data_IF_851051225983
#
_entry.id   IF_851051225983
#
_cell.length_a   1.000
_cell.length_b   1.000
_cell.length_c   1.000
_cell.angle_alpha   90.00
_cell.angle_beta   90.00
_cell.angle_gamma   90.00
#
_symmetry.space_group_name_H-M   'P 1'
#
loop_
_entity.id
_entity.type
_entity.pdbx_description
1 polymer ?
#
# COMPACT_ATOMS: atom_id res chain seq x y z
N UNK A 1 56.66 -55.26 2.28
CA UNK A 1 55.10 -54.97 1.73
C UNK A 1 54.77 -53.51 2.00
N UNK A 2 54.76 -52.29 1.57
CA UNK A 2 54.32 -51.19 1.50
C UNK A 2 52.85 -50.99 1.72
N UNK A 3 52.71 -50.42 3.35
CA UNK A 3 51.50 -49.83 3.61
C UNK A 3 50.59 -48.89 2.76
N UNK A 4 50.04 -48.57 2.02
CA UNK A 4 49.24 -47.14 1.16
C UNK A 4 48.28 -47.09 1.94
N UNK A 5 48.43 -46.27 2.63
CA UNK A 5 46.83 -45.24 3.00
C UNK A 5 46.19 -44.24 1.72
N UNK A 6 45.12 -45.04 1.86
CA UNK A 6 44.09 -44.25 1.05
C UNK A 6 43.55 -42.50 1.34
N UNK A 7 43.00 -41.57 0.58
CA UNK A 7 42.53 -40.46 1.10
C UNK A 7 42.02 -39.94 0.15
N UNK A 8 40.12 -39.79 0.71
CA UNK A 8 38.75 -39.39 -0.39
C UNK A 8 39.40 -37.50 -0.04
N UNK A 9 39.01 -37.18 -1.31
CA UNK A 9 39.06 -35.37 -1.66
C UNK A 9 37.96 -35.51 -2.65
N UNK A 10 37.25 -33.92 -2.18
CA UNK A 10 36.50 -33.93 -3.65
C UNK A 10 36.47 -32.71 -4.15
N UNK A 11 36.35 -32.67 -5.63
CA UNK A 11 36.93 -31.90 -6.38
C UNK A 11 36.09 -30.52 -6.47
N UNK A 12 36.57 -29.56 -7.07
CA UNK A 12 35.93 -28.69 -7.32
C UNK A 12 34.48 -28.68 -8.52
N UNK A 13 33.66 -30.08 -8.72
CA UNK A 13 32.63 -30.39 -9.70
C UNK A 13 31.91 -31.00 -8.37
N UNK A 14 32.36 -31.00 -7.18
CA UNK A 14 31.84 -31.72 -6.14
C UNK A 14 31.66 -33.46 -6.05
N UNK A 15 32.68 -34.09 -7.06
CA UNK A 15 32.94 -34.95 -7.14
C UNK A 15 33.40 -35.77 -6.35
N UNK A 16 33.44 -36.98 -5.40
CA UNK A 16 34.38 -37.74 -4.46
C UNK A 16 35.79 -38.42 -5.38
N UNK A 17 37.25 -38.31 -5.09
CA UNK A 17 37.77 -38.89 -6.11
C UNK A 17 39.30 -39.32 -4.87
N UNK A 18 39.58 -40.69 -4.95
CA UNK A 18 40.55 -41.14 -4.24
C UNK A 18 41.67 -40.74 -4.43
N UNK A 19 42.47 -40.25 -3.64
CA UNK A 19 44.04 -39.96 -4.42
C UNK A 19 45.27 -40.63 -3.07
N UNK A 20 46.37 -41.49 -4.06
CA UNK A 20 47.01 -41.75 -3.36
C UNK A 20 48.39 -41.03 -3.17
N UNK A 21 48.69 -40.62 -2.02
CA UNK A 21 50.15 -39.97 -1.78
C UNK A 21 51.14 -40.97 -2.11
N UNK A 22 51.85 -40.34 -3.25
CA UNK A 22 53.47 -41.02 -3.29
C UNK A 22 54.01 -40.49 -2.73
N UNK A 23 54.85 -40.95 -1.24
CA UNK A 23 55.58 -40.42 -0.26
C UNK A 23 56.74 -40.52 -1.31
N UNK A 24 57.57 -39.50 -1.52
CA UNK A 24 58.56 -39.53 -1.91
C UNK A 24 59.95 -40.29 -1.44
N UNK A 25 60.47 -41.29 -2.20
CA UNK A 25 61.72 -42.23 -1.42
C UNK A 25 62.74 -41.32 -1.57
N UNK A 26 63.08 -40.82 -0.49
CA UNK A 26 64.50 -40.50 -0.16
C UNK A 26 65.48 -41.34 -0.82
N UNK A 27 66.48 -41.11 -1.77
CA UNK A 27 67.63 -42.19 -2.28
C UNK A 27 68.58 -41.96 -1.13
N UNK A 28 68.80 -43.03 -0.77
CA UNK A 28 70.28 -42.77 0.04
C UNK A 28 71.40 -42.96 -1.20
N UNK A 29 72.02 -41.83 -1.60
CA UNK A 29 73.24 -41.97 -2.23
C UNK A 29 74.47 -42.17 -0.91
N UNK A 30 74.88 -43.56 -1.63
CA UNK A 30 76.28 -43.73 -1.06
C UNK A 30 76.99 -43.03 -1.63
N UNK A 31 77.97 -41.96 -1.85
CA UNK A 31 78.86 -42.21 -2.90
C UNK A 31 79.89 -40.89 -2.26
N UNK A 32 80.97 -42.11 -1.49
CA UNK A 32 82.52 -41.13 -1.75
C UNK A 32 83.15 -41.06 -2.33
N UNK A 33 83.47 -39.55 -2.53
CA UNK A 33 84.51 -38.87 -3.68
C UNK A 33 86.19 -39.32 -3.38
N UNK A 34 86.55 -39.72 -4.02
CA UNK A 34 88.19 -40.30 -3.30
C UNK A 34 88.30 -39.27 -3.96
N UNK A 35 89.40 -38.18 -3.37
CA UNK A 35 90.12 -37.04 -4.33
C UNK A 35 91.42 -37.49 -3.82
N UNK A 36 92.76 -37.32 -5.21
CA UNK A 36 93.81 -37.80 -5.27
C UNK A 36 94.54 -36.64 -4.07
N UNK A 37 95.50 -37.54 -3.56
CA UNK A 37 96.74 -36.65 -2.78
C UNK A 37 97.23 -35.48 -3.58
N UNK A 38 96.97 -33.93 -3.06
CA UNK A 38 98.45 -33.51 -3.09
C UNK A 38 99.27 -33.82 -2.06
N UNK A 39 100.49 -34.11 -1.99
CA UNK A 39 101.44 -34.49 -0.91
C UNK A 39 101.75 -32.87 -0.86
N UNK A 40 101.60 -32.09 0.50
CA UNK A 40 102.33 -31.01 1.11
C UNK A 40 101.71 -31.23 2.75
N UNK A 41 102.00 -31.95 3.94
CA UNK A 41 101.19 -31.77 4.61
C UNK A 41 102.58 -30.67 5.43
N UNK A 42 102.19 -29.80 5.76
CA UNK A 42 103.14 -29.02 7.11
C UNK A 42 103.27 -30.31 7.72
N UNK A 43 104.45 -29.93 8.58
CA UNK A 43 104.80 -31.00 9.60
C UNK A 43 103.86 -30.09 11.08
N UNK A 44 102.78 -31.34 11.75
CA UNK A 44 102.08 -31.17 13.04
C UNK A 44 103.20 -30.93 13.56
N UNK A 45 102.91 -30.01 13.81
CA UNK A 45 104.13 -30.09 15.77
C UNK A 45 103.46 -30.27 16.77
N UNK A 46 103.65 -31.59 16.79
CA UNK A 46 103.22 -32.37 18.03
C UNK A 46 103.97 -31.82 19.00
N UNK A 47 103.07 -30.91 19.90
CA UNK A 47 103.33 -30.33 21.22
C UNK A 47 103.17 -31.68 22.01
N UNK A 48 104.32 -32.00 23.05
CA UNK A 48 104.28 -33.24 23.82
C UNK A 48 103.74 -33.50 25.45
N UNK A 49 103.19 -31.61 25.09
CA UNK A 49 102.18 -31.68 26.55
C UNK A 49 101.07 -31.73 26.61
N UNK A 50 99.85 -32.66 26.23
CA UNK A 50 98.79 -32.94 25.64
C UNK A 50 98.09 -34.32 25.75
N UNK A 51 97.39 -35.18 26.29
CA UNK A 51 96.93 -35.94 25.94
C UNK A 51 96.33 -36.07 24.54
N UNK A 52 95.82 -37.64 23.85
CA UNK A 52 95.30 -37.81 21.83
C UNK A 52 93.92 -37.10 22.44
N UNK A 53 93.10 -36.37 23.18
CA UNK A 53 91.94 -35.91 23.26
C UNK A 53 92.02 -34.45 23.40
N UNK A 54 93.07 -33.78 23.33
CA UNK A 54 93.20 -32.40 23.72
C UNK A 54 92.49 -31.34 22.76
N UNK A 55 91.37 -31.00 22.48
CA UNK A 55 91.44 -29.88 21.21
C UNK A 55 91.89 -29.08 21.47
N UNK A 56 93.22 -28.92 20.03
CA UNK A 56 94.34 -28.22 20.27
C UNK A 56 93.38 -26.89 19.76
N UNK A 57 92.68 -25.89 20.28
CA UNK A 57 91.53 -24.74 19.82
C UNK A 57 92.98 -23.67 20.54
N UNK A 58 93.26 -23.06 19.79
CA UNK A 58 94.33 -21.96 19.94
C UNK A 58 92.90 -20.76 21.21
N UNK A 59 93.18 -19.77 21.92
CA UNK A 59 92.56 -18.99 22.92
C UNK A 59 91.35 -18.23 22.36
N UNK A 60 92.20 -17.62 21.17
CA UNK A 60 91.65 -16.66 19.83
C UNK A 60 90.20 -17.73 19.25
N UNK A 61 90.56 -18.63 18.65
CA UNK A 61 90.09 -19.75 17.76
C UNK A 61 88.42 -20.51 19.40
N UNK A 62 88.96 -20.59 20.28
CA UNK A 62 87.92 -20.64 21.40
C UNK A 62 86.93 -19.33 21.40
N UNK A 63 87.76 -18.42 21.55
CA UNK A 63 86.62 -17.07 21.78
C UNK A 63 86.00 -16.74 20.58
N UNK A 64 86.23 -17.21 19.29
CA UNK A 64 85.49 -17.28 18.31
C UNK A 64 84.50 -18.04 18.53
N UNK A 65 84.64 -18.98 18.92
CA UNK A 65 83.50 -19.98 18.66
C UNK A 65 82.35 -19.28 20.18
N UNK A 66 83.27 -19.57 20.93
CA UNK A 66 82.16 -18.71 21.75
C UNK A 66 81.65 -17.12 21.72
N UNK A 67 81.76 -16.67 20.90
CA UNK A 67 81.45 -15.12 20.24
C UNK A 67 79.91 -15.71 18.96
N UNK A 68 80.56 -16.71 18.24
CA UNK A 68 79.63 -17.02 17.65
C UNK A 68 78.32 -17.79 18.03
N UNK A 69 78.75 -18.86 19.52
CA UNK A 69 77.47 -19.27 19.59
C UNK A 69 76.86 -18.13 20.63
N UNK A 70 76.75 -17.08 20.95
CA UNK A 70 76.57 -16.23 22.03
C UNK A 70 75.58 -15.50 20.79
N UNK A 71 76.36 -15.01 19.68
CA UNK A 71 75.23 -14.76 18.09
C UNK A 71 74.29 -15.47 17.52
N UNK A 72 74.48 -16.73 18.13
CA UNK A 72 73.39 -17.66 17.30
C UNK A 72 72.06 -17.72 18.43
N UNK A 73 72.19 -17.82 19.65
CA UNK A 73 71.69 -18.16 20.67
C UNK A 73 71.02 -16.62 20.96
N UNK A 74 71.37 -15.52 20.80
CA UNK A 74 70.41 -14.53 20.24
C UNK A 74 69.87 -14.32 19.32
N UNK A 75 70.10 -14.82 18.12
CA UNK A 75 69.40 -14.94 16.97
C UNK A 75 68.18 -15.99 16.69
N UNK A 76 68.23 -17.33 17.65
CA UNK A 76 67.47 -17.82 17.86
C UNK A 76 66.02 -17.38 19.14
N UNK A 77 66.65 -16.88 19.91
CA UNK A 77 65.85 -16.25 20.98
C UNK A 77 64.64 -15.29 20.48
N UNK A 78 65.77 -14.54 19.64
CA UNK A 78 64.80 -13.29 18.43
C UNK A 78 64.15 -14.13 17.46
N UNK A 79 64.28 -15.10 16.96
CA UNK A 79 63.48 -15.69 15.99
C UNK A 79 62.15 -16.37 16.58
N UNK A 80 62.69 -16.65 18.11
CA UNK A 80 61.78 -17.53 19.23
C UNK A 80 60.69 -16.92 19.28
N UNK A 81 60.88 -16.10 19.91
CA UNK A 81 60.10 -14.33 19.90
C UNK A 81 58.85 -14.58 18.80
N UNK A 82 59.89 -13.88 17.83
CA UNK A 82 58.97 -13.75 16.47
C UNK A 82 58.15 -15.28 16.18
N UNK A 83 58.32 -16.31 16.16
CA UNK A 83 57.65 -17.11 16.31
C UNK A 83 56.17 -17.55 17.13
N UNK A 84 56.52 -17.04 18.64
CA UNK A 84 55.43 -16.32 19.08
C UNK A 84 54.42 -15.91 19.03
N UNK A 85 54.72 -14.43 18.45
CA UNK A 85 54.32 -13.46 18.19
C UNK A 85 53.51 -13.90 17.05
N UNK A 86 53.83 -14.47 15.69
CA UNK A 86 53.66 -15.06 14.61
C UNK A 86 52.29 -15.39 14.85
N UNK A 87 52.76 -16.97 15.51
CA UNK A 87 51.44 -17.76 16.10
C UNK A 87 50.24 -16.75 16.38
N UNK A 88 50.66 -16.12 17.51
CA UNK A 88 49.53 -15.09 18.29
C UNK A 88 48.77 -14.64 17.11
N UNK A 89 49.13 -13.71 16.35
CA UNK A 89 48.75 -13.25 15.05
C UNK A 89 47.83 -13.99 14.12
N UNK A 90 48.36 -15.15 14.15
CA UNK A 90 47.61 -16.39 13.43
C UNK A 90 46.71 -16.73 13.62
N UNK A 91 46.29 -16.97 15.37
CA UNK A 91 45.50 -17.64 16.02
C UNK A 91 44.22 -16.54 16.06
N UNK A 92 44.74 -15.34 16.48
CA UNK A 92 43.71 -14.14 16.07
C UNK A 92 43.11 -14.10 14.75
N UNK A 93 43.69 -14.12 13.98
CA UNK A 93 43.10 -13.70 12.42
C UNK A 93 42.40 -15.27 12.06
N UNK A 94 42.67 -16.31 12.74
CA UNK A 94 41.70 -17.74 12.33
C UNK A 94 40.26 -17.47 13.18
N UNK A 95 40.55 -16.90 14.36
CA UNK A 95 39.48 -16.57 14.76
C UNK A 95 38.23 -15.91 14.38
N UNK A 96 38.91 -14.56 13.75
CA UNK A 96 38.76 -13.22 12.86
C UNK A 96 37.53 -14.25 12.15
N UNK A 97 38.36 -14.87 11.47
CA UNK A 97 37.59 -15.37 10.04
C UNK A 97 36.77 -16.57 10.30
N UNK A 98 36.82 -17.17 11.31
CA UNK A 98 35.60 -18.06 12.07
C UNK A 98 34.47 -17.59 12.31
N UNK A 99 34.46 -15.79 13.00
CA UNK A 99 33.53 -15.25 13.21
C UNK A 99 33.09 -14.62 12.14
N UNK A 100 33.79 -14.03 11.16
CA UNK A 100 33.40 -13.32 10.04
C UNK A 100 32.45 -14.54 9.03
N UNK A 101 32.65 -15.71 9.00
CA UNK A 101 32.21 -16.84 8.53
C UNK A 101 31.13 -17.09 9.15
N UNK A 102 30.83 -17.00 10.40
CA UNK A 102 29.38 -16.93 11.10
C UNK A 102 28.23 -15.28 10.65
N UNK A 103 28.62 -14.66 10.44
CA UNK A 103 28.54 -13.70 10.28
C UNK A 103 27.52 -13.08 8.43
N UNK A 104 28.82 -13.61 7.99
CA UNK A 104 27.87 -13.48 6.47
C UNK A 104 26.87 -13.72 6.01
N UNK A 105 26.72 -15.22 6.29
CA UNK A 105 25.80 -15.92 5.83
C UNK A 105 24.25 -15.14 5.92
N UNK A 106 24.33 -14.95 7.68
CA UNK A 106 23.37 -14.52 8.48
C UNK A 106 23.15 -13.23 7.65
N UNK A 107 23.84 -11.86 7.27
CA UNK A 107 23.49 -10.58 6.21
C UNK A 107 22.93 -10.91 5.27
N UNK A 108 23.90 -12.12 4.71
CA UNK A 108 23.18 -12.19 3.02
C UNK A 108 21.46 -13.06 3.01
N UNK A 109 21.35 -13.49 3.88
CA UNK A 109 20.04 -13.74 4.29
C UNK A 109 19.01 -12.74 4.79
N UNK A 110 19.38 -11.65 5.52
CA UNK A 110 18.83 -10.85 5.85
C UNK A 110 18.74 -9.57 4.10
N UNK A 111 19.60 -9.34 3.63
CA UNK A 111 19.43 -9.12 2.59
C UNK A 111 18.86 -8.96 1.05
N UNK A 112 18.30 -10.93 1.10
CA UNK A 112 17.75 -11.30 0.51
C UNK A 112 16.31 -11.26 0.97
N UNK A 113 15.99 -11.46 2.38
CA UNK A 113 14.63 -10.78 2.81
C UNK A 113 14.18 -10.16 2.70
N UNK A 114 15.04 -8.64 2.91
CA UNK A 114 14.54 -7.25 2.46
C UNK A 114 14.55 -7.05 0.59
N UNK A 115 15.46 -7.35 0.04
CA UNK A 115 15.00 -7.88 -1.14
C UNK A 115 13.40 -8.51 -1.74
N UNK A 116 13.34 -9.65 -1.02
CA UNK A 116 12.33 -10.33 -1.30
C UNK A 116 10.79 -9.15 -0.97
N UNK A 117 10.76 -8.62 0.32
CA UNK A 117 9.94 -7.67 0.94
C UNK A 117 9.44 -6.65 0.04
N UNK A 118 11.37 -5.76 -0.45
CA UNK A 118 11.00 -4.66 -1.45
C UNK A 118 10.03 -4.95 -2.82
N UNK A 119 10.18 -5.99 -3.29
CA UNK A 119 9.71 -7.24 -4.29
C UNK A 119 8.16 -6.87 -4.16
N UNK A 120 7.91 -7.86 -2.86
CA UNK A 120 6.66 -7.58 -2.85
C UNK A 120 5.68 -6.21 -3.10
N UNK A 121 6.69 -5.54 -2.27
CA UNK A 121 5.91 -4.04 -1.82
C UNK A 121 5.86 -3.44 -3.20
N UNK A 122 6.18 -3.37 -4.33
CA UNK A 122 5.86 -3.15 -5.88
C UNK A 122 5.25 -3.39 -6.36
N UNK A 123 4.90 -4.55 -6.26
CA UNK A 123 3.92 -5.62 -6.70
C UNK A 123 2.38 -4.90 -6.18
N UNK A 124 2.99 -4.79 -4.66
CA UNK A 124 1.57 -4.14 -3.79
C UNK A 124 1.05 -2.64 -4.43
N UNK A 125 2.05 -2.21 -4.42
CA UNK A 125 1.79 -0.74 -4.81
C UNK A 125 1.55 -0.81 -6.85
N UNK A 126 1.96 -1.16 -7.40
CA UNK A 126 1.18 -1.27 -8.71
C UNK A 126 0.06 -1.92 -8.89
N UNK A 127 -0.56 -3.15 -8.24
CA UNK A 127 -2.02 -3.61 -7.92
C UNK A 127 -2.71 -2.38 -7.63
N UNK A 128 -2.00 -1.71 -6.36
CA UNK A 128 -3.24 -0.76 -5.90
C UNK A 128 -3.45 0.21 -6.99
N UNK A 129 -1.83 0.85 -7.50
CA UNK A 129 -2.14 1.92 -8.49
C UNK A 129 -3.36 1.70 -9.68
N UNK A 130 -3.37 0.19 -10.37
CA UNK A 130 -3.91 -0.30 -11.06
C UNK A 130 -5.62 -0.11 -10.61
N UNK A 131 -5.74 -0.36 -9.23
CA UNK A 131 -7.08 0.26 -8.34
C UNK A 131 -7.52 1.44 -8.47
N UNK A 132 -6.67 2.31 -8.06
CA UNK A 132 -7.32 4.13 -7.82
C UNK A 132 -7.64 4.45 -9.54
N UNK A 133 -6.66 3.61 -10.48
CA UNK A 133 -6.88 4.64 -11.77
C UNK A 133 -8.40 3.84 -12.15
N UNK A 134 -9.00 2.37 -12.00
CA UNK A 134 -10.52 2.18 -11.81
C UNK A 134 -11.43 2.85 -11.50
N UNK A 135 -11.03 3.02 -9.85
CA UNK A 135 -12.03 3.97 -8.90
C UNK A 135 -12.26 5.14 -9.21
N UNK A 136 -11.13 5.72 -10.20
CA UNK A 136 -11.43 7.18 -10.47
C UNK A 136 -12.16 7.45 -11.78
N UNK A 137 -12.17 6.51 -12.51
CA UNK A 137 -12.80 6.27 -13.57
C UNK A 137 -14.28 6.25 -13.04
N UNK A 138 -14.32 5.33 -12.50
CA UNK A 138 -16.19 5.23 -11.68
C UNK A 138 -16.36 6.39 -11.51
N UNK A 139 -15.82 7.13 -10.12
CA UNK A 139 -15.89 8.71 -9.88
C UNK A 139 -16.51 9.26 -11.00
N UNK A 140 -15.79 9.44 -11.93
CA UNK A 140 -15.92 10.52 -13.09
C UNK A 140 -17.18 9.77 -13.59
N UNK A 141 -17.78 8.51 -13.99
CA UNK A 141 -18.84 8.13 -14.39
C UNK A 141 -19.92 8.53 -13.48
N UNK A 142 -19.80 8.08 -12.15
CA UNK A 142 -20.60 8.46 -11.27
C UNK A 142 -21.21 9.93 -11.35
N UNK A 143 -20.20 11.16 -11.17
CA UNK A 143 -20.50 12.41 -11.20
C UNK A 143 -20.85 13.00 -12.11
N UNK A 144 -20.69 12.20 -13.66
CA UNK A 144 -21.53 12.50 -14.81
C UNK A 144 -22.75 11.97 -15.11
N UNK A 145 -22.94 11.08 -14.41
CA UNK A 145 -24.51 10.37 -14.02
C UNK A 145 -25.34 11.92 -13.47
N UNK A 146 -24.89 11.98 -12.41
CA UNK A 146 -24.85 12.64 -10.75
C UNK A 146 -25.54 14.50 -11.61
N UNK A 147 -24.77 14.67 -12.20
CA UNK A 147 -25.17 16.15 -13.00
C UNK A 147 -26.43 15.81 -13.64
N UNK A 148 -26.29 15.03 -14.87
CA UNK A 148 -26.90 14.51 -15.69
C UNK A 148 -28.51 14.38 -15.41
N UNK A 149 -28.85 13.80 -14.16
CA UNK A 149 -30.01 13.72 -13.43
C UNK A 149 -30.07 15.17 -12.22
N UNK A 150 -29.28 16.10 -12.12
CA UNK A 150 -29.48 17.54 -11.46
C UNK A 150 -29.96 17.63 -12.69
N UNK A 151 -29.55 18.45 -13.45
CA UNK A 151 -30.24 19.06 -15.16
C UNK A 151 -31.92 18.52 -15.09
N UNK A 152 -31.86 17.40 -15.22
CA UNK A 152 -33.31 16.49 -15.63
C UNK A 152 -34.27 17.00 -14.42
N UNK A 153 -33.66 16.90 -13.21
CA UNK A 153 -34.59 17.10 -12.31
C UNK A 153 -34.68 18.72 -11.89
N UNK A 154 -34.02 19.68 -12.21
CA UNK A 154 -34.05 21.03 -12.58
C UNK A 154 -35.12 21.38 -13.56
N UNK A 155 -34.77 20.72 -14.57
CA UNK A 155 -36.01 20.81 -15.83
C UNK A 155 -37.47 20.31 -15.24
N UNK A 156 -37.47 19.35 -14.84
CA UNK A 156 -38.93 19.20 -13.90
C UNK A 156 -39.64 19.53 -13.06
N UNK A 157 -38.32 20.26 -12.25
CA UNK A 157 -38.70 21.60 -10.99
C UNK A 157 -39.51 22.53 -11.74
N UNK A 158 -38.78 22.96 -12.58
CA UNK A 158 -39.14 24.37 -14.02
C UNK A 158 -40.65 23.78 -14.75
N UNK A 159 -40.60 22.53 -15.01
CA UNK A 159 -42.00 22.39 -15.66
C UNK A 159 -43.18 21.90 -14.57
N UNK A 160 -43.21 21.54 -13.17
CA UNK A 160 -44.10 21.53 -12.70
C UNK A 160 -44.46 22.86 -11.72
N UNK A 161 -43.64 23.95 -11.72
CA UNK A 161 -43.45 26.24 -11.56
C UNK A 161 -44.61 26.01 -12.74
N UNK A 162 -44.12 25.42 -14.06
CA UNK A 162 -44.83 26.46 -15.12
C UNK A 162 -46.09 25.96 -15.26
N UNK A 163 -46.27 24.73 -15.31
CA UNK A 163 -48.04 23.79 -15.43
C UNK A 163 -48.95 24.55 -13.99
N UNK A 164 -48.20 24.40 -12.83
CA UNK A 164 -48.93 24.77 -11.69
C UNK A 164 -49.21 26.65 -11.91
N UNK A 165 -48.28 27.25 -12.33
CA UNK A 165 -48.98 28.81 -12.26
C UNK A 165 -49.68 28.85 -13.68
N UNK A 166 -49.59 28.18 -14.89
CA UNK A 166 -50.87 28.23 -15.54
C UNK A 166 -52.00 27.61 -15.64
N UNK A 167 -52.07 26.10 -14.87
CA UNK A 167 -53.49 25.53 -15.11
C UNK A 167 -54.28 26.00 -13.91
N UNK A 168 -53.38 26.46 -12.53
CA UNK A 168 -54.06 26.44 -11.60
C UNK A 168 -54.48 27.97 -11.53
N UNK A 169 -54.02 28.67 -12.06
CA UNK A 169 -54.27 30.85 -11.83
C UNK A 169 -54.98 30.92 -12.97
N UNK A 170 -55.15 30.25 -14.53
CA UNK A 170 -55.68 30.80 -15.41
C UNK A 170 -57.49 30.09 -15.33
N UNK A 171 -57.05 28.78 -14.58
CA UNK A 171 -58.45 28.16 -14.36
C UNK A 171 -59.16 28.97 -13.32
N UNK A 172 -59.09 28.86 -12.63
CA UNK A 172 -59.27 30.13 -10.92
C UNK A 172 -59.80 31.33 -11.64
N UNK A 173 -59.09 31.81 -12.23
CA UNK A 173 -59.26 32.87 -12.79
C UNK A 173 -60.64 33.30 -13.62
N UNK A 174 -60.72 32.10 -14.71
CA UNK A 174 -61.54 31.80 -15.25
C UNK A 174 -62.75 31.72 -14.80
N UNK A 175 -62.75 30.49 -13.89
CA UNK A 175 -63.81 29.94 -12.81
C UNK A 175 -64.60 31.61 -12.16
N UNK A 176 -63.49 32.24 -11.39
CA UNK A 176 -64.15 33.79 -10.84
C UNK A 176 -64.64 34.23 -12.09
N UNK A 177 -64.42 34.66 -13.17
CA UNK A 177 -65.02 35.31 -13.99
C UNK A 177 -66.63 34.54 -14.36
N UNK A 178 -66.52 33.47 -14.28
CA UNK A 178 -68.17 33.13 -14.49
C UNK A 178 -68.94 32.83 -13.30
N UNK A 179 -68.71 33.11 -12.20
CA UNK A 179 -69.02 33.09 -10.91
C UNK A 179 -69.73 34.47 -11.04
N UNK A 180 -68.77 35.74 -11.07
CA UNK A 180 -69.23 36.93 -11.06
C UNK A 180 -70.15 37.34 -12.02
N UNK A 181 -69.90 36.61 -13.22
CA UNK A 181 -71.57 36.75 -14.57
C UNK A 181 -72.67 36.42 -14.15
N UNK A 182 -72.89 35.10 -13.40
CA UNK A 182 -73.62 34.44 -12.77
C UNK A 182 -74.13 34.89 -12.04
N UNK A 183 -73.92 35.53 -10.71
CA UNK A 183 -74.06 36.28 -9.78
C UNK A 183 -75.25 37.31 -10.01
N UNK A 184 -74.56 37.92 -11.50
CA UNK A 184 -74.96 39.20 -11.75
C UNK A 184 -76.87 38.54 -12.47
N UNK A 185 -76.32 37.64 -13.25
CA UNK A 185 -77.66 37.26 -13.98
C UNK A 185 -78.57 36.68 -12.71
N UNK A 186 -78.54 36.45 -11.68
CA UNK A 186 -78.93 36.02 -10.96
C UNK A 186 -79.70 37.31 -9.90
N UNK A 187 -79.01 37.90 -9.66
CA UNK A 187 -79.58 39.64 -9.30
C UNK A 187 -80.32 40.18 -10.35
N UNK A 188 -80.40 40.13 -10.99
CA UNK A 188 -81.41 40.29 -12.33
C UNK A 188 -82.90 39.90 -12.39
N UNK A 189 -82.56 38.34 -12.33
CA UNK A 189 -83.46 37.80 -12.16
C UNK A 189 -84.32 37.60 -10.67
N UNK A 190 -83.77 37.86 -9.61
CA UNK A 190 -84.27 38.06 -8.31
C UNK A 190 -84.84 39.41 -8.33
N UNK A 191 -84.35 40.59 -8.76
CA UNK A 191 -84.97 41.54 -9.47
C UNK A 191 -86.34 41.87 -9.83
N UNK A 192 -86.42 41.00 -11.02
CA UNK A 192 -87.58 41.29 -11.71
C UNK A 192 -88.56 39.72 -10.61
N UNK A 193 -88.29 38.74 -10.19
CA UNK A 193 -88.70 38.31 -9.23
C UNK A 193 -89.61 38.68 -8.25
N UNK A 194 -88.60 39.63 -7.41
CA UNK A 194 -89.10 40.70 -6.59
C UNK A 194 -90.15 41.73 -6.95
N UNK A 195 -90.01 42.10 -8.47
CA UNK A 195 -91.24 43.17 -9.40
C UNK A 195 -92.37 42.46 -9.16
N UNK A 196 -92.44 41.10 -9.82
CA UNK A 196 -93.63 40.63 -10.35
C UNK A 196 -94.08 40.43 -8.90
N UNK A 197 -93.63 39.73 -7.55
CA UNK A 197 -94.19 39.46 -6.56
C UNK A 197 -95.30 40.95 -6.16
N UNK A 198 -94.44 42.30 -6.07
CA UNK A 198 -94.94 43.49 -6.03
C UNK A 198 -96.20 43.27 -6.40
N UNK A 199 -96.40 43.18 -7.68
CA UNK A 199 -97.44 43.30 -9.18
C UNK A 199 -98.56 42.40 -8.73
N UNK A 200 -98.25 41.39 -8.37
CA UNK A 200 -99.21 40.33 -8.00
C UNK A 200 -99.53 40.86 -6.68
N UNK A 201 -99.05 41.27 -6.12
CA UNK A 201 -99.57 41.83 -4.16
C UNK A 201 -100.86 43.23 -4.79
N UNK A 202 -100.30 43.71 -5.48
CA UNK A 202 -101.25 45.02 -6.11
C UNK A 202 -102.44 44.50 -6.57
N UNK A 203 -102.26 43.84 -7.65
CA UNK A 203 -103.82 42.87 -8.54
C UNK A 203 -104.73 42.85 -7.26
N UNK A 204 -103.35 41.72 -6.27
CA UNK A 204 -104.60 41.29 -5.51
C UNK A 204 -105.53 42.12 -4.12
N UNK A 205 -104.65 43.21 -4.10
CA UNK A 205 -105.36 44.07 -3.21
C UNK A 205 -106.41 45.28 -4.00
N UNK A 206 -105.90 45.57 -5.11
CA UNK A 206 -107.24 45.72 -6.17
C UNK A 206 -108.20 44.63 -6.83
N UNK A 207 -108.23 43.55 -6.43
CA UNK A 207 -109.67 42.77 -6.96
C UNK A 207 -110.17 42.36 -5.53
N UNK A 208 -109.95 42.82 -4.11
CA UNK A 208 -110.31 42.44 -2.92
C UNK A 208 -111.28 43.88 -2.98
N UNK A 209 -110.52 44.75 -3.55
CA UNK A 209 -111.18 46.39 -3.19
C UNK A 209 -112.56 46.15 -4.08
N UNK A 210 -112.41 45.83 -5.38
CA UNK A 210 -113.42 45.54 -6.32
C UNK A 210 -114.44 44.87 -5.80
N UNK A 211 -114.47 43.56 -5.18
CA UNK A 211 -114.97 42.08 -4.23
C UNK A 211 -115.70 43.01 -3.51
N UNK A 212 -115.21 43.87 -2.78
CA UNK A 212 -115.93 44.70 -1.63
C UNK A 212 -116.88 46.02 -2.09
N UNK A 213 -116.84 46.58 -3.10
CA UNK A 213 -117.36 47.12 -3.74
C UNK A 213 -118.86 46.17 -4.54
N UNK A 214 -118.92 45.55 -5.28
CA UNK A 214 -119.62 44.40 -5.76
C UNK A 214 -120.07 44.07 -4.65
N UNK A 215 -119.83 43.63 -3.09
CA UNK A 215 -120.97 43.02 -2.68
C UNK A 215 -121.41 44.30 -1.69
N UNK A 216 -120.97 45.42 -1.91
CA UNK A 216 -121.55 46.55 -1.49
C UNK A 216 -123.27 47.11 -2.45
N UNK A 217 -122.88 46.90 -3.95
CA UNK A 217 -123.69 47.03 -5.06
C UNK A 217 -124.54 45.98 -4.85
N UNK A 218 -124.46 44.88 -4.96
CA UNK A 218 -124.80 43.44 -4.38
C UNK A 218 -126.42 43.85 -3.12
N UNK A 219 -125.57 44.28 -2.28
CA UNK A 219 -127.27 44.72 -1.02
C UNK A 219 -127.32 45.95 -1.35
N UNK A 220 -127.16 46.93 -1.99
CA UNK A 220 -127.97 48.02 -2.13
C UNK A 220 -129.34 47.08 -3.37
N UNK A 221 -128.73 46.56 -4.28
CA UNK A 221 -129.60 46.06 -5.29
C UNK A 221 -130.72 44.85 -4.71
N UNK A 222 -130.08 44.15 -3.91
CA UNK A 222 -131.07 43.18 -2.69
C UNK A 222 -132.22 44.08 -2.02
N UNK A 223 -131.90 45.11 -1.49
CA UNK A 223 -132.49 46.01 -1.04
C UNK A 223 -133.44 46.73 -1.82
N UNK A 224 -133.12 46.99 -2.73
CA UNK A 224 -134.04 47.70 -3.70
C UNK A 224 -134.95 46.26 -4.86
N UNK A 225 -135.29 45.71 -4.44
CA UNK A 225 -135.59 44.46 -5.00
C UNK A 225 -135.09 43.97 -6.34
N UNK A 226 -134.54 44.41 -7.14
CA UNK A 226 -133.74 44.18 -8.26
C UNK A 226 -132.42 42.68 -7.85
N UNK A 227 -132.35 42.14 -7.06
CA UNK A 227 -131.08 40.89 -7.05
C UNK A 227 -132.04 40.17 -6.35
N UNK A 228 -133.36 39.10 -7.11
CA UNK A 228 -133.19 38.23 -6.52
C UNK A 228 -132.17 37.14 -6.72
N UNK A 229 -131.64 36.21 -5.97
CA UNK A 229 -131.03 35.33 -6.26
C UNK A 229 -132.08 33.91 -5.95
N UNK A 230 -131.52 32.81 -7.27
CA UNK A 230 -131.85 31.88 -7.22
C UNK A 230 -130.17 31.12 -7.02
#
# INVERSE_FOLDING_TARGET
MSNRRWYVDTAPDGRTQYISLKRSRSHHYYGYPRYEQPQCSPPVQHHRCCRDDCCHLGRDEWNDLVERERKLRESNDCLARENVSLKANYQAAEAEARRLGGIVPILQAENQALRDENAALRCSLENAGGHTGKFHREVEKLRHRLHKIERERDALIARVKELSRHYVSDKVEELRRIIVNWERKFDVVDDHNKRLRRDIEDQRCMIQEQEERLRTYERILRRNGYARFE
#
